data_IF_569758082057
#
_entry.id   IF_569758082057
#
_cell.length_a   1.000
_cell.length_b   1.000
_cell.length_c   1.000
_cell.angle_alpha   90.00
_cell.angle_beta   90.00
_cell.angle_gamma   90.00
#
_symmetry.space_group_name_H-M   'P 1'
#
loop_
_entity.id
_entity.type
_entity.pdbx_description
1 polymer ?
#
# COMPACT_ATOMS: atom_id res chain seq x y z
N UNK A 1 14.09 12.19 6.46
CA UNK A 1 12.77 12.42 6.41
C UNK A 1 12.04 11.44 5.72
N UNK A 2 12.95 11.34 4.28
CA UNK A 2 12.38 9.80 3.69
C UNK A 2 12.46 8.42 4.89
N UNK A 3 13.82 8.18 5.25
CA UNK A 3 13.74 7.43 6.13
C UNK A 3 12.95 7.23 7.45
N UNK A 4 12.48 8.52 7.70
CA UNK A 4 11.40 8.35 9.25
C UNK A 4 9.90 7.85 8.43
N UNK A 5 9.85 7.63 6.98
CA UNK A 5 8.25 7.81 6.48
C UNK A 5 8.67 6.32 5.96
N UNK A 6 9.81 5.79 5.67
CA UNK A 6 10.18 4.97 5.84
C UNK A 6 10.00 3.62 6.88
N UNK A 7 10.46 3.89 8.26
CA UNK A 7 10.07 3.42 9.75
C UNK A 7 8.66 3.61 9.85
N UNK A 8 8.01 4.41 9.69
CA UNK A 8 6.35 4.24 9.82
C UNK A 8 6.04 3.25 8.63
N UNK A 9 6.21 3.34 7.36
CA UNK A 9 5.12 2.78 6.84
C UNK A 9 5.51 1.38 6.81
N UNK A 10 6.82 0.64 6.96
CA UNK A 10 7.35 -0.71 7.24
C UNK A 10 7.47 -1.36 8.67
N UNK A 11 7.14 -0.91 9.63
CA UNK A 11 7.09 -1.61 10.55
C UNK A 11 6.30 -2.65 11.14
N UNK A 12 5.21 -3.03 10.25
CA UNK A 12 4.06 -3.84 10.57
C UNK A 12 4.10 -4.79 9.64
N UNK A 13 4.72 -4.69 8.64
CA UNK A 13 5.39 -5.59 7.78
C UNK A 13 6.13 -7.15 7.49
N UNK A 14 6.54 -7.19 8.91
CA UNK A 14 7.40 -8.76 8.85
C UNK A 14 7.01 -9.69 9.19
N UNK A 15 7.65 -10.43 8.57
CA UNK A 15 8.09 -11.90 8.04
C UNK A 15 6.93 -12.78 9.34
N UNK A 16 6.85 -12.82 9.85
CA UNK A 16 5.74 -13.72 11.21
C UNK A 16 4.22 -13.47 10.83
N UNK A 17 3.55 -12.21 10.32
CA UNK A 17 2.32 -11.89 10.04
C UNK A 17 2.11 -12.68 8.21
N UNK A 18 3.30 -12.27 7.77
CA UNK A 18 2.81 -12.92 5.85
C UNK A 18 2.70 -15.05 6.33
N UNK A 19 3.16 -15.18 7.45
CA UNK A 19 2.84 -16.57 7.23
C UNK A 19 1.88 -17.45 8.09
N UNK A 20 1.43 -16.69 8.73
CA UNK A 20 -0.18 -16.78 9.75
C UNK A 20 -1.41 -16.43 9.05
N UNK A 21 -0.99 -15.28 8.42
CA UNK A 21 -3.00 -14.95 7.38
C UNK A 21 -2.65 -15.49 6.29
N UNK A 22 -3.72 -15.59 5.96
CA UNK A 22 -4.06 -15.81 4.38
C UNK A 22 -3.85 -14.39 3.74
N UNK A 23 -3.49 -14.28 2.63
CA UNK A 23 -2.96 -13.26 1.94
C UNK A 23 -4.18 -11.81 2.02
N UNK A 24 -5.20 -12.32 1.78
CA UNK A 24 -6.26 -11.39 2.16
C UNK A 24 -6.33 -10.56 3.15
N UNK A 25 -6.13 -11.56 4.14
CA UNK A 25 -6.06 -11.17 5.61
C UNK A 25 -4.73 -9.83 5.70
N UNK A 26 -3.55 -10.68 5.03
CA UNK A 26 -2.40 -10.08 5.32
C UNK A 26 -2.41 -8.41 4.12
N UNK A 27 -2.90 -8.37 3.16
CA UNK A 27 -3.50 -6.76 2.67
C UNK A 27 -4.63 -6.39 3.59
N UNK A 28 -4.98 -7.00 4.00
CA UNK A 28 -6.33 -6.01 4.74
C UNK A 28 -5.74 -5.63 5.89
N UNK A 29 -4.49 -6.39 7.21
CA UNK A 29 -3.71 -5.62 8.36
C UNK A 29 -2.99 -4.63 7.64
N UNK A 30 -2.57 -4.85 6.33
CA UNK A 30 -1.56 -3.71 5.96
C UNK A 30 -2.09 -2.29 5.88
N UNK A 31 -3.83 -2.28 5.29
CA UNK A 31 -4.41 -1.35 4.54
C UNK A 31 -5.01 -0.43 6.37
N UNK A 32 -5.10 -1.71 7.28
CA UNK A 32 -5.56 -0.87 8.63
C UNK A 32 -4.25 -0.18 9.23
N UNK A 33 -3.15 -0.93 8.97
CA UNK A 33 -1.96 0.14 9.69
C UNK A 33 -1.96 1.60 9.07
N UNK A 34 -1.87 1.32 7.74
CA UNK A 34 -2.04 2.73 6.70
C UNK A 34 -2.82 3.82 7.09
N UNK A 35 -3.96 2.91 7.13
CA UNK A 35 -4.83 4.04 7.72
C UNK A 35 -5.07 4.55 9.09
N UNK A 36 -4.44 3.88 10.15
CA UNK A 36 -4.26 4.13 11.55
C UNK A 36 -3.14 5.60 11.50
N UNK A 37 -2.18 5.28 10.74
CA UNK A 37 -1.00 5.95 10.45
C UNK A 37 -1.42 7.82 10.06
N UNK A 38 -2.68 7.21 8.66
CA UNK A 38 -3.00 8.56 8.08
C UNK A 38 -4.01 8.95 9.53
N UNK A 39 -4.72 8.45 10.20
CA UNK A 39 -5.57 8.88 11.02
C UNK A 39 -4.73 9.90 12.35
N UNK A 40 -3.48 9.27 12.81
CA UNK A 40 -3.15 9.93 13.83
C UNK A 40 -1.20 10.72 13.59
N UNK A 41 -1.09 10.67 12.40
CA UNK A 41 -0.23 11.37 11.80
C UNK A 41 -0.12 11.58 9.93
N UNK A 42 -1.32 12.56 9.72
CA UNK A 42 -1.61 12.67 8.32
C UNK A 42 -0.55 13.34 7.86
N UNK A 43 0.25 13.90 8.77
CA UNK A 43 1.73 14.85 7.80
C UNK A 43 2.63 13.72 7.04
N UNK A 44 2.52 12.64 7.61
CA UNK A 44 3.54 11.46 6.85
C UNK A 44 2.97 11.38 4.94
N UNK A 45 1.91 11.41 5.02
CA UNK A 45 1.61 11.03 3.84
C UNK A 45 1.89 12.70 2.76
N UNK A 46 1.22 13.62 3.88
CA UNK A 46 1.97 15.10 2.76
C UNK A 46 3.08 15.24 2.37
N UNK A 47 4.28 14.46 3.52
CA UNK A 47 5.65 14.23 3.56
C UNK A 47 5.52 13.40 2.13
N UNK A 48 4.89 12.60 1.69
CA UNK A 48 5.12 11.53 1.03
C UNK A 48 5.00 12.59 -0.26
N UNK A 49 3.66 13.22 -0.25
CA UNK A 49 3.33 13.88 -2.03
C UNK A 49 4.80 14.68 -2.14
N UNK A 50 5.59 15.42 -1.51
CA UNK A 50 6.38 16.89 -1.51
C UNK A 50 7.51 15.56 -2.10
N UNK A 51 7.67 14.23 -1.08
CA UNK A 51 8.88 13.66 -2.11
C UNK A 51 8.63 13.05 -3.21
N UNK A 52 7.39 12.76 -3.68
CA UNK A 52 7.03 12.15 -5.52
C UNK A 52 7.73 13.64 -6.33
N UNK A 53 7.13 14.79 -5.99
CA UNK A 53 6.99 15.75 -6.10
C UNK A 53 8.51 16.60 -6.51
N UNK A 54 9.68 15.90 -5.81
CA UNK A 54 10.73 16.61 -5.39
C UNK A 54 11.67 15.75 -6.32
N UNK A 55 11.42 14.71 -6.46
CA UNK A 55 12.36 13.32 -6.74
C UNK A 55 12.35 13.69 -8.41
N UNK A 56 11.59 15.23 -9.21
CA UNK A 56 11.89 15.10 -10.33
C UNK A 56 12.93 16.00 -10.54
N UNK A 57 13.37 16.63 -9.47
CA UNK A 57 14.01 17.60 -9.51
C UNK A 57 15.66 17.46 -8.50
N UNK A 58 15.47 16.44 -8.13
CA UNK A 58 16.49 15.60 -7.00
C UNK A 58 17.13 14.61 -7.33
N UNK A 59 18.16 14.11 -8.02
CA UNK A 59 18.71 12.79 -7.89
C UNK A 59 18.91 12.13 -6.74
N UNK A 60 19.01 12.61 -5.90
CA UNK A 60 19.00 11.87 -4.42
C UNK A 60 17.71 11.00 -3.50
N UNK A 61 16.63 11.84 -3.92
CA UNK A 61 15.53 11.95 -3.70
C UNK A 61 14.78 10.85 -4.48
N UNK A 62 15.46 10.97 -6.13
CA UNK A 62 14.63 10.12 -7.08
C UNK A 62 14.91 9.01 -6.50
N UNK A 63 16.64 8.70 -6.21
CA UNK A 63 17.00 7.18 -6.09
C UNK A 63 16.26 6.23 -4.76
N UNK A 64 16.30 7.27 -3.65
CA UNK A 64 15.34 6.73 -2.73
C UNK A 64 14.43 6.56 -2.99
N UNK A 65 13.18 7.30 -3.89
CA UNK A 65 11.95 7.15 -3.48
C UNK A 65 11.75 5.90 -4.61
N UNK A 66 12.32 5.97 -5.69
CA UNK A 66 12.63 4.66 -6.56
C UNK A 66 12.58 3.11 -5.75
N UNK A 67 14.02 3.54 -5.08
CA UNK A 67 13.90 2.36 -4.21
C UNK A 67 13.01 1.94 -2.56
N UNK A 68 12.29 2.79 -2.14
CA UNK A 68 11.02 2.44 -1.48
C UNK A 68 9.52 1.84 -2.29
N UNK A 69 9.60 2.34 -3.65
CA UNK A 69 8.77 1.80 -4.45
C UNK A 69 9.07 0.82 -4.88
N UNK A 70 10.01 0.13 -5.14
CA UNK A 70 10.35 -1.29 -5.66
C UNK A 70 9.80 -2.03 -4.26
N UNK A 71 10.61 -1.57 -3.03
CA UNK A 71 10.64 -1.94 -2.05
C UNK A 71 8.93 -2.89 -1.59
N UNK A 72 7.87 -1.96 -1.87
CA UNK A 72 6.44 -1.81 -1.49
C UNK A 72 6.19 -2.69 -2.91
N UNK A 73 6.37 -2.43 -4.07
CA UNK A 73 6.33 -3.49 -5.10
C UNK A 73 6.27 -4.86 -4.89
N UNK A 74 7.73 -4.97 -4.14
CA UNK A 74 8.13 -6.74 -3.88
C UNK A 74 7.22 -7.37 -3.05
N UNK A 75 7.33 -6.77 -2.03
CA UNK A 75 6.33 -7.04 -0.43
C UNK A 75 4.56 -7.54 -1.09
N UNK A 76 4.29 -6.50 -2.29
CA UNK A 76 2.85 -6.82 -2.49
C UNK A 76 2.63 -8.43 -3.78
N UNK A 77 3.64 -8.11 -4.47
CA UNK A 77 4.29 -9.00 -5.17
C UNK A 77 4.47 -10.54 -4.09
N UNK A 78 4.93 -10.55 -3.18
CA UNK A 78 5.39 -11.66 -2.53
C UNK A 78 3.81 -12.02 -1.62
N UNK A 79 2.72 -11.18 -1.44
CA UNK A 79 1.70 -11.51 -0.67
C UNK A 79 0.81 -12.29 -1.87
N UNK A 80 0.77 -11.64 -2.64
CA UNK A 80 -0.19 -11.99 -4.06
C UNK A 80 0.29 -13.53 -4.72
N UNK A 81 1.41 -13.79 -4.67
CA UNK A 81 2.44 -14.95 -5.41
C UNK A 81 1.80 -16.05 -4.13
N UNK A 82 2.06 -15.70 -3.01
CA UNK A 82 1.88 -16.89 -1.58
C UNK A 82 0.08 -17.03 -2.28
N UNK A 83 -0.97 -16.50 -2.22
CA UNK A 83 -2.19 -16.54 -2.15
C UNK A 83 -2.32 -17.35 -3.41
N UNK A 84 -1.57 -17.17 -4.84
CA UNK A 84 -1.73 -18.16 -5.69
C UNK A 84 -1.34 -19.41 -5.95
N UNK A 85 -0.46 -19.47 -4.62
CA UNK A 85 0.46 -20.60 -4.64
C UNK A 85 -0.37 -21.61 -3.80
N UNK A 86 -1.33 -21.36 -2.83
CA UNK A 86 -2.20 -21.59 -1.32
C UNK A 86 -3.38 -21.85 -2.38
N UNK A 87 -4.17 -21.62 -3.91
CA UNK A 87 -4.94 -21.69 -3.93
C UNK A 87 -6.00 -20.71 -3.67
N UNK A 88 -5.93 -19.52 -3.04
CA UNK A 88 -6.41 -18.42 -2.18
C UNK A 88 -7.22 -17.69 -3.82
N UNK A 89 -5.97 -17.02 -4.69
CA UNK A 89 -6.22 -16.71 -5.63
C UNK A 89 -5.89 -17.23 -7.06
N UNK A 90 -6.69 -16.68 -8.26
CA UNK A 90 -6.71 -17.71 -9.12
C UNK A 90 -5.38 -16.87 -9.91
N UNK A 91 -5.00 -17.49 -11.15
CA UNK A 91 -3.89 -17.08 -11.46
C UNK A 91 -3.74 -15.48 -12.08
N UNK A 92 -3.28 -14.64 -11.85
CA UNK A 92 -2.79 -13.55 -11.75
C UNK A 92 -1.26 -12.83 -12.52
N UNK A 93 -1.68 -11.78 -13.49
CA UNK A 93 -0.26 -11.24 -13.49
C UNK A 93 0.13 -9.96 -12.28
N UNK A 94 0.90 -10.87 -11.64
CA UNK A 94 1.28 -10.68 -10.53
C UNK A 94 1.45 -8.93 -10.54
N UNK A 95 2.70 -8.77 -11.47
CA UNK A 95 2.94 -6.93 -11.32
C UNK A 95 2.01 -6.13 -11.32
N UNK A 96 0.96 -6.70 -12.37
CA UNK A 96 -0.29 -5.80 -12.34
C UNK A 96 -1.23 -6.05 -11.12
N UNK A 97 -1.28 -7.07 -10.30
CA UNK A 97 -2.05 -7.03 -9.31
C UNK A 97 -1.69 -6.22 -8.19
N UNK A 98 -0.25 -6.31 -8.13
CA UNK A 98 0.47 -5.82 -7.21
C UNK A 98 0.87 -4.25 -7.46
N UNK A 99 0.64 -3.42 -8.64
CA UNK A 99 0.52 -2.68 -9.17
C UNK A 99 -1.09 -1.46 -8.75
N UNK A 100 -1.99 -2.66 -9.05
CA UNK A 100 -3.20 -2.15 -8.79
C UNK A 100 -3.45 -1.45 -7.50
N UNK A 101 -3.21 -2.46 -6.35
CA UNK A 101 -3.08 -2.61 -4.89
C UNK A 101 -2.73 -1.16 -4.59
N UNK A 102 -1.42 -0.81 -5.29
CA UNK A 102 -0.62 0.17 -4.92
C UNK A 102 -0.92 1.35 -5.40
N UNK A 103 -1.13 1.50 -6.70
CA UNK A 103 -2.20 2.48 -7.41
C UNK A 103 -3.28 3.30 -6.24
N UNK A 104 -4.15 2.17 -5.77
CA UNK A 104 -5.77 2.04 -5.22
C UNK A 104 -5.10 2.79 -3.79
N UNK A 105 -4.62 2.45 -2.94
CA UNK A 105 -3.97 2.76 -1.89
C UNK A 105 -3.66 4.46 -2.05
N UNK A 106 -3.07 4.70 -2.43
CA UNK A 106 -1.90 6.11 -3.09
C UNK A 106 -3.19 7.13 -3.60
N UNK A 107 -3.84 6.48 -4.45
CA UNK A 107 -5.00 7.32 -5.33
C UNK A 107 -5.96 7.33 -4.00
N UNK A 108 -6.53 6.80 -2.99
CA UNK A 108 -7.13 6.81 -2.26
C UNK A 108 -6.87 7.97 -0.93
N UNK A 109 -5.40 7.63 -0.61
CA UNK A 109 -5.26 8.42 0.53
C UNK A 109 -4.92 10.20 -0.06
N UNK A 110 -4.53 10.24 -1.16
CA UNK A 110 -4.04 11.47 -2.00
C UNK A 110 -5.07 12.21 -2.30
N UNK A 111 -6.25 12.13 -2.98
CA UNK A 111 -7.16 12.44 -2.93
C UNK A 111 -8.31 12.85 -2.19
N UNK A 112 -8.21 11.93 -0.82
CA UNK A 112 -8.98 11.83 0.80
C UNK A 112 -8.24 13.42 0.92
N UNK A 113 -7.17 13.71 1.19
CA UNK A 113 -6.76 14.74 1.30
C UNK A 113 -7.56 16.67 1.25
N UNK A 114 -8.02 15.81 -0.27
CA UNK A 114 -8.87 16.92 -1.01
C UNK A 114 -10.55 16.91 -0.84
N UNK A 115 -11.03 15.95 -0.07
CA UNK A 115 -12.02 15.58 0.11
C UNK A 115 -13.19 16.44 0.77
N UNK A 116 -14.10 16.40 0.77
CA UNK A 116 -14.63 17.06 1.37
C UNK A 116 -15.97 16.25 1.94
N UNK A 117 -16.47 15.47 1.31
CA UNK A 117 -17.21 14.42 1.17
C UNK A 117 -17.67 13.73 2.54
N UNK A 118 -18.51 13.21 3.10
CA UNK A 118 -18.72 12.60 4.06
C UNK A 118 -18.02 11.38 4.17
N UNK A 119 -17.88 10.72 3.33
CA UNK A 119 -17.08 9.62 3.21
C UNK A 119 -15.57 9.71 3.82
N UNK A 120 -15.25 8.95 4.47
CA UNK A 120 -13.88 9.05 5.05
C UNK A 120 -12.91 7.94 4.20
N UNK A 121 -11.98 8.45 4.33
CA UNK A 121 -10.50 7.58 3.68
C UNK A 121 -10.41 6.12 4.14
N UNK A 122 -11.14 5.58 5.06
CA UNK A 122 -11.04 4.57 5.80
C UNK A 122 -12.37 3.68 5.29
N UNK A 123 -13.31 4.19 4.61
CA UNK A 123 -14.38 3.65 3.80
C UNK A 123 -14.31 3.70 2.80
N UNK A 124 -13.70 4.31 1.84
CA UNK A 124 -13.21 4.04 0.61
C UNK A 124 -12.06 3.32 0.50
N UNK A 125 -10.83 3.06 1.14
CA UNK A 125 -9.66 2.02 1.03
C UNK A 125 -10.11 0.95 1.38
N UNK A 126 -10.99 0.89 2.50
CA UNK A 126 -11.41 -0.93 2.47
C UNK A 126 -12.22 -1.59 1.61
N UNK A 127 -13.48 -0.21 1.08
CA UNK A 127 -14.27 -1.27 -0.01
C UNK A 127 -13.68 -0.99 -1.30
N UNK A 128 -12.70 -0.70 -1.34
CA UNK A 128 -11.97 -0.78 -2.76
C UNK A 128 -10.63 -1.68 -2.95
N UNK A 129 -10.52 -1.94 -1.38
CA UNK A 129 -9.90 -3.57 -1.29
C UNK A 129 -10.26 -4.70 -1.87
N UNK A 130 -11.59 -4.81 -0.83
CA UNK A 130 -12.41 -5.77 -0.98
C UNK A 130 -13.11 -6.01 -2.17
N UNK A 131 -12.92 -5.26 -3.38
CA UNK A 131 -13.54 -5.06 -4.57
C UNK A 131 -12.32 -5.60 -5.50
N UNK A 132 -10.99 -5.32 -5.02
CA UNK A 132 -10.00 -5.55 -5.54
C UNK A 132 -9.86 -7.35 -5.10
N UNK A 133 -10.06 -7.55 -4.09
CA UNK A 133 -9.82 -9.16 -3.78
C UNK A 133 -10.86 -10.18 -3.73
N UNK A 134 -12.42 -9.27 -4.19
CA UNK A 134 -13.31 -10.12 -5.25
C UNK A 134 -12.61 -10.46 -6.39
N UNK A 135 -12.06 -9.54 -7.21
CA UNK A 135 -11.36 -9.85 -8.41
C UNK A 135 -10.63 -10.73 -8.43
N UNK A 136 -9.58 -11.27 -7.47
CA UNK A 136 -8.87 -11.82 -7.23
C UNK A 136 -9.35 -13.26 -6.74
N UNK A 137 -10.35 -13.52 -5.99
CA UNK A 137 -10.79 -14.65 -5.57
C UNK A 137 -11.00 -15.39 -6.51
N UNK A 138 -10.27 -17.39 -6.12
CA UNK A 138 -10.67 -18.12 -7.28
C UNK A 138 -11.83 -18.50 -7.62
#
# INVERSE_FOLDING_TARGET
>A
MIDYWEAYSFPYIFDNDLEKLTSSDCLRLIIKNILKTFKTKKYVFLAELEFWALANHDDDVRTKTKNLYNRLLMLFKKIINKGISEGEFKSLDVDVAALSIMTSIQGVIWFSIFEESNLSAEQYLNNVLEFILYGFKK
#
